data_IF_886385314014
#
_entry.id   IF_886385314014
#
_cell.length_a   1.000
_cell.length_b   1.000
_cell.length_c   1.000
_cell.angle_alpha   90.00
_cell.angle_beta   90.00
_cell.angle_gamma   90.00
#
_symmetry.space_group_name_H-M   'P 1'
#
loop_
_entity.id
_entity.type
_entity.pdbx_description
1 polymer ?
#
# COMPACT_ATOMS: atom_id res chain seq x y z
N UNK A 1 16.17 -31.43 -46.32
CA UNK A 1 16.76 -30.53 -46.09
C UNK A 1 16.68 -29.18 -46.34
N UNK A 2 16.10 -28.23 -45.46
CA UNK A 2 15.35 -27.24 -45.87
C UNK A 2 16.62 -25.84 -46.08
N UNK A 3 16.62 -25.10 -46.67
CA UNK A 3 17.27 -24.66 -47.82
C UNK A 3 17.19 -23.35 -46.94
N UNK A 4 18.38 -22.99 -46.36
CA UNK A 4 18.38 -21.47 -45.32
C UNK A 4 17.65 -20.01 -45.99
N UNK A 5 16.55 -19.36 -45.81
CA UNK A 5 16.13 -18.25 -46.41
C UNK A 5 16.49 -17.23 -45.61
N UNK A 6 17.16 -17.05 -44.83
CA UNK A 6 17.94 -15.72 -44.21
C UNK A 6 18.79 -14.59 -45.31
N UNK A 7 19.15 -15.69 -46.50
CA UNK A 7 20.37 -14.44 -47.14
C UNK A 7 19.35 -14.18 -48.70
N UNK A 8 17.91 -14.37 -48.71
CA UNK A 8 16.88 -14.08 -49.42
C UNK A 8 16.17 -12.58 -48.83
N UNK A 9 16.19 -12.56 -47.42
CA UNK A 9 15.36 -11.76 -46.17
C UNK A 9 16.24 -10.54 -46.41
N UNK A 10 17.47 -10.66 -46.01
CA UNK A 10 18.49 -9.88 -46.28
C UNK A 10 19.02 -9.12 -47.08
N UNK A 11 18.56 -10.42 -48.24
CA UNK A 11 18.90 -9.47 -50.02
C UNK A 11 18.01 -8.25 -49.59
N UNK A 12 16.77 -8.77 -49.97
CA UNK A 12 15.06 -7.34 -49.56
C UNK A 12 15.48 -6.83 -48.63
N UNK A 13 16.02 -6.54 -47.49
CA UNK A 13 16.13 -5.81 -46.74
C UNK A 13 17.14 -4.70 -47.67
N UNK A 14 18.63 -5.43 -47.72
CA UNK A 14 18.97 -4.43 -48.36
C UNK A 14 19.06 -3.48 -49.50
N UNK A 15 18.06 -4.30 -50.76
CA UNK A 15 17.26 -3.46 -51.29
C UNK A 15 16.31 -2.11 -51.52
N UNK A 16 15.50 -2.80 -50.43
CA UNK A 16 14.55 -1.91 -49.52
C UNK A 16 15.04 -0.50 -49.44
N UNK A 17 16.32 -0.72 -48.42
CA UNK A 17 17.06 0.54 -48.07
C UNK A 17 17.80 1.41 -48.71
N UNK A 18 18.30 0.65 -50.18
CA UNK A 18 18.62 1.26 -51.64
C UNK A 18 18.03 2.07 -51.86
N UNK A 19 16.60 1.34 -52.26
CA UNK A 19 15.27 2.21 -52.74
C UNK A 19 14.88 3.48 -51.82
N UNK A 20 15.03 3.20 -50.41
CA UNK A 20 14.52 4.70 -50.16
C UNK A 20 15.60 5.72 -50.20
N UNK A 21 16.66 5.30 -50.16
CA UNK A 21 17.67 6.34 -50.18
C UNK A 21 18.10 6.68 -51.64
N UNK A 22 17.30 6.20 -52.34
CA UNK A 22 16.97 7.00 -54.20
C UNK A 22 16.16 7.69 -54.07
N UNK A 23 14.73 7.62 -53.46
CA UNK A 23 13.89 8.30 -53.46
C UNK A 23 14.19 9.62 -53.09
N UNK A 24 14.81 9.42 -51.88
CA UNK A 24 14.99 10.62 -50.72
C UNK A 24 16.37 11.66 -52.04
N UNK A 25 16.77 10.88 -52.83
CA UNK A 25 17.80 11.87 -53.20
C UNK A 25 16.50 12.34 -54.62
N UNK A 26 15.62 11.64 -55.04
CA UNK A 26 14.77 12.14 -56.38
C UNK A 26 14.28 13.06 -55.96
N UNK A 27 14.09 13.67 -54.61
CA UNK A 27 13.32 14.68 -54.35
C UNK A 27 11.84 13.96 -54.19
N UNK A 28 11.82 12.58 -54.13
CA UNK A 28 10.27 12.09 -54.12
C UNK A 28 9.75 12.26 -52.25
N UNK A 29 9.57 12.38 -51.72
CA UNK A 29 8.97 12.39 -50.46
C UNK A 29 8.25 11.35 -50.05
N UNK A 30 8.14 10.17 -50.17
CA UNK A 30 7.32 9.18 -49.90
C UNK A 30 8.22 8.50 -49.03
N UNK A 31 7.39 8.17 -47.86
CA UNK A 31 7.82 7.76 -46.82
C UNK A 31 7.41 5.99 -46.56
N UNK A 32 8.15 5.60 -47.46
CA UNK A 32 8.05 4.22 -47.93
C UNK A 32 8.22 2.89 -46.84
N UNK A 33 9.13 3.37 -45.51
CA UNK A 33 8.81 2.92 -44.60
C UNK A 33 7.62 2.79 -43.36
N UNK A 34 6.75 3.98 -43.60
CA UNK A 34 5.29 3.58 -43.01
C UNK A 34 4.50 2.79 -43.96
N UNK A 35 4.30 2.22 -44.81
CA UNK A 35 3.32 1.59 -45.86
C UNK A 35 4.39 -0.06 -45.49
N UNK A 36 5.57 -0.17 -45.69
CA UNK A 36 6.25 -1.74 -45.49
C UNK A 36 5.85 -2.00 -44.13
N UNK A 37 6.03 -1.56 -42.95
CA UNK A 37 6.29 -1.47 -41.50
C UNK A 37 4.92 -2.29 -41.55
N UNK A 38 3.59 -2.06 -41.79
CA UNK A 38 2.04 -3.16 -41.77
C UNK A 38 2.52 -4.47 -42.47
N UNK A 39 3.17 -4.39 -43.20
CA UNK A 39 3.51 -5.69 -43.99
C UNK A 39 4.51 -6.39 -43.73
N UNK A 40 5.25 -6.31 -43.50
CA UNK A 40 6.30 -6.60 -42.41
C UNK A 40 5.74 -7.41 -41.12
N UNK A 41 5.29 -6.60 -40.50
CA UNK A 41 4.04 -6.95 -39.03
C UNK A 41 3.40 -8.16 -38.81
N UNK A 42 2.65 -7.71 -40.16
CA UNK A 42 1.53 -8.95 -40.88
C UNK A 42 2.09 -9.88 -41.34
N UNK A 43 3.28 -9.94 -41.67
CA UNK A 43 3.99 -11.21 -42.07
C UNK A 43 4.67 -12.21 -40.99
N UNK A 44 5.24 -11.46 -40.03
CA UNK A 44 5.68 -11.66 -38.90
C UNK A 44 4.30 -12.51 -38.16
N UNK A 45 3.51 -11.57 -37.69
CA UNK A 45 2.01 -12.07 -36.94
C UNK A 45 2.00 -13.32 -37.06
N UNK A 46 1.70 -13.45 -38.51
CA UNK A 46 1.20 -14.56 -39.22
C UNK A 46 2.09 -16.29 -38.99
N UNK A 47 3.46 -15.87 -38.97
CA UNK A 47 4.12 -16.58 -38.97
C UNK A 47 4.39 -16.89 -37.31
N UNK A 48 4.27 -16.49 -36.70
CA UNK A 48 4.44 -16.48 -35.25
C UNK A 48 2.91 -17.49 -34.71
N UNK A 49 1.67 -16.22 -35.36
CA UNK A 49 0.53 -17.18 -35.36
C UNK A 49 0.60 -18.82 -35.36
N UNK A 50 1.17 -19.03 -36.65
CA UNK A 50 1.38 -20.48 -37.37
C UNK A 50 2.43 -21.54 -36.44
N UNK A 51 3.16 -20.85 -35.48
CA UNK A 51 3.89 -21.45 -34.42
C UNK A 51 3.89 -21.98 -33.10
N UNK A 52 2.28 -21.64 -33.17
CA UNK A 52 1.29 -21.63 -31.59
C UNK A 52 1.56 -20.18 -30.79
N UNK A 53 2.79 -19.47 -31.04
CA UNK A 53 2.79 -18.23 -30.16
C UNK A 53 2.10 -17.19 -30.12
N UNK A 54 0.85 -17.50 -29.49
CA UNK A 54 -0.29 -16.33 -29.87
C UNK A 54 -0.18 -15.07 -29.00
N UNK A 55 1.04 -15.53 -27.74
CA UNK A 55 1.16 -13.49 -27.39
C UNK A 55 2.13 -13.01 -28.35
N UNK A 56 3.33 -13.76 -28.74
CA UNK A 56 3.88 -12.67 -29.99
C UNK A 56 3.33 -12.26 -31.32
N UNK A 57 2.46 -13.31 -31.17
CA UNK A 57 0.94 -12.79 -32.89
C UNK A 57 0.46 -12.00 -32.77
N UNK A 58 -0.20 -11.28 -31.14
CA UNK A 58 -0.86 -10.76 -30.75
C UNK A 58 0.10 -9.55 -30.69
N UNK A 59 0.82 -9.29 -30.45
CA UNK A 59 2.06 -8.30 -29.80
C UNK A 59 2.15 -7.69 -31.42
N UNK A 60 2.67 -8.44 -32.28
CA UNK A 60 2.82 -7.73 -33.94
C UNK A 60 1.80 -7.43 -34.11
N UNK A 61 0.65 -8.10 -34.45
CA UNK A 61 -0.92 -7.91 -34.75
C UNK A 61 -1.41 -6.29 -34.37
N UNK A 62 -1.24 -6.29 -32.76
CA UNK A 62 -1.21 -4.83 -32.48
C UNK A 62 -0.39 -3.92 -32.91
N UNK A 63 1.32 -3.87 -33.42
CA UNK A 63 1.54 -3.42 -34.14
C UNK A 63 1.49 -2.95 -35.36
N UNK A 64 0.54 -3.64 -36.00
CA UNK A 64 0.21 -3.60 -37.43
C UNK A 64 -0.92 -2.65 -37.78
N UNK A 65 -1.68 -2.88 -36.51
CA UNK A 65 -3.06 -2.32 -36.48
C UNK A 65 -3.07 -0.70 -36.06
N UNK A 66 -1.83 -0.61 -34.85
CA UNK A 66 -1.52 0.51 -35.11
C UNK A 66 -1.19 1.34 -35.94
N UNK A 67 -0.03 0.21 -36.68
CA UNK A 67 0.93 1.68 -37.68
C UNK A 67 -0.09 1.74 -38.88
N UNK A 68 -1.43 0.68 -39.10
CA UNK A 68 -2.29 0.87 -40.24
C UNK A 68 -3.21 2.10 -39.93
N UNK A 69 -3.39 2.62 -38.54
CA UNK A 69 -4.48 3.18 -38.41
C UNK A 69 -3.67 4.80 -38.49
N UNK A 70 -2.31 4.79 -38.01
CA UNK A 70 -1.65 5.87 -38.83
C UNK A 70 -1.33 6.46 -39.76
N UNK A 71 -1.18 5.25 -40.90
CA UNK A 71 -0.58 5.29 -42.28
C UNK A 71 -2.50 5.73 -42.85
N UNK A 72 -3.18 5.27 -42.91
CA UNK A 72 -4.51 4.78 -43.47
C UNK A 72 -5.02 6.15 -43.29
N UNK A 73 -5.49 6.29 -41.71
CA UNK A 73 -6.89 6.88 -41.21
C UNK A 73 -6.47 7.92 -40.49
N UNK A 74 -4.59 8.52 -40.40
CA UNK A 74 -4.31 9.49 -40.17
C UNK A 74 -4.39 9.69 -38.61
N UNK A 75 -4.95 8.76 -38.26
CA UNK A 75 -5.51 8.82 -36.86
C UNK A 75 -4.08 7.86 -35.87
N UNK A 76 -3.31 8.85 -34.43
CA UNK A 76 -2.68 8.89 -33.72
C UNK A 76 -3.43 7.68 -32.76
N UNK A 77 -3.28 6.22 -33.02
CA UNK A 77 -4.21 5.15 -32.67
C UNK A 77 -2.92 5.16 -31.11
N UNK A 78 -1.80 5.18 -31.23
CA UNK A 78 -0.72 4.82 -30.01
C UNK A 78 -1.09 5.81 -28.80
N UNK A 79 -1.09 7.39 -29.50
CA UNK A 79 -1.70 8.17 -28.50
C UNK A 79 -2.84 8.35 -27.34
N UNK A 80 -4.19 7.46 -28.69
CA UNK A 80 -5.17 7.24 -28.28
C UNK A 80 -5.24 6.22 -27.44
N UNK A 81 -4.91 5.16 -27.60
CA UNK A 81 -4.18 3.99 -26.18
C UNK A 81 -4.03 4.36 -25.04
N UNK A 82 -3.25 5.07 -25.40
CA UNK A 82 -2.18 5.80 -24.21
C UNK A 82 -3.39 6.51 -22.96
N UNK A 83 -4.32 7.29 -23.99
CA UNK A 83 -5.01 8.38 -23.74
C UNK A 83 -6.30 7.53 -22.84
N UNK A 84 -7.07 6.88 -23.62
CA UNK A 84 -7.66 5.62 -22.93
C UNK A 84 -7.24 4.91 -21.37
N UNK A 85 -6.03 4.33 -21.36
CA UNK A 85 -5.18 3.69 -20.76
C UNK A 85 -5.48 5.07 -19.27
N UNK A 86 -5.01 5.84 -19.55
CA UNK A 86 -4.26 6.97 -18.76
C UNK A 86 -5.86 7.53 -17.83
N UNK A 87 -7.03 7.78 -18.97
CA UNK A 87 -8.17 8.35 -18.86
C UNK A 87 -8.72 6.78 -18.01
N UNK A 88 -8.70 6.04 -18.28
CA UNK A 88 -9.32 4.39 -17.19
C UNK A 88 -8.66 4.61 -16.08
N UNK A 89 -7.47 4.48 -15.91
CA UNK A 89 -6.58 4.94 -14.26
C UNK A 89 -7.39 6.20 -13.69
N UNK A 90 -7.39 7.49 -14.18
CA UNK A 90 -7.92 8.80 -14.04
C UNK A 90 -9.38 8.64 -13.62
N UNK A 91 -10.04 7.83 -14.10
CA UNK A 91 -11.43 7.54 -13.54
C UNK A 91 -11.33 6.31 -12.76
N UNK A 92 -10.67 5.64 -12.66
CA UNK A 92 -10.71 4.21 -11.46
C UNK A 92 -9.90 5.39 -10.11
N UNK A 93 -9.12 6.09 -10.28
CA UNK A 93 -8.75 7.19 -9.25
C UNK A 93 -9.83 7.66 -8.70
N UNK A 94 -10.79 8.15 -9.80
CA UNK A 94 -12.02 9.30 -9.04
C UNK A 94 -13.20 8.30 -8.41
N UNK A 95 -12.94 7.20 -8.80
CA UNK A 95 -14.03 5.99 -8.38
C UNK A 95 -13.84 5.42 -7.31
N UNK A 96 -12.61 5.27 -6.74
CA UNK A 96 -12.29 5.02 -5.47
C UNK A 96 -12.79 5.72 -3.95
N UNK A 97 -12.89 6.94 -4.05
CA UNK A 97 -13.34 7.98 -3.13
C UNK A 97 -14.59 7.67 -2.40
N UNK A 98 -15.80 6.50 -2.28
CA UNK A 98 -16.47 6.31 -1.66
C UNK A 98 -16.10 4.85 -0.80
N UNK A 99 -14.87 4.32 -0.62
CA UNK A 99 -14.31 3.43 0.09
C UNK A 99 -12.65 3.68 0.12
N UNK A 100 -12.30 4.74 0.21
CA UNK A 100 -10.94 4.90 1.38
C UNK A 100 -10.77 4.30 1.81
N UNK A 101 -9.84 3.30 2.21
CA UNK A 101 -9.40 2.57 3.56
C UNK A 101 -8.95 3.46 4.03
N UNK A 102 -9.27 4.37 4.99
CA UNK A 102 -9.39 5.17 6.08
C UNK A 102 -8.93 3.96 7.13
N UNK A 103 -7.67 3.82 7.42
CA UNK A 103 -6.93 3.09 8.39
C UNK A 103 -7.38 4.21 9.49
N UNK A 104 -8.53 4.39 10.02
CA UNK A 104 -8.99 4.74 11.45
C UNK A 104 -8.64 3.71 12.36
N UNK A 105 -7.26 3.14 12.91
CA UNK A 105 -7.24 2.11 13.32
C UNK A 105 -8.17 2.53 15.53
N UNK A 106 -8.65 4.00 14.84
CA UNK A 106 -9.81 4.51 16.48
C UNK A 106 -11.32 4.02 15.97
N UNK A 107 -11.42 3.84 14.77
CA UNK A 107 -12.70 2.98 14.38
C UNK A 107 -12.85 1.94 14.23
N UNK A 108 -12.00 0.91 14.05
CA UNK A 108 -12.18 -0.70 13.78
C UNK A 108 -12.30 -1.05 15.46
N UNK A 109 -12.06 -0.70 16.35
CA UNK A 109 -12.80 -1.41 17.69
C UNK A 109 -13.88 -0.78 18.11
N UNK A 110 -14.29 -1.48 18.99
CA UNK A 110 -15.48 -1.16 19.76
C UNK A 110 -15.37 0.26 20.63
N UNK A 111 -16.68 0.55 21.03
CA UNK A 111 -16.85 2.62 21.60
C UNK A 111 -16.53 1.77 22.68
N UNK A 112 -15.50 2.65 23.34
CA UNK A 112 -15.06 2.30 24.79
C UNK A 112 -15.97 2.70 25.58
N UNK A 113 -17.02 1.98 26.32
CA UNK A 113 -18.25 2.06 27.44
C UNK A 113 -17.21 3.12 28.24
N UNK A 114 -17.34 3.86 28.92
CA UNK A 114 -17.06 4.52 29.99
C UNK A 114 -18.23 4.38 30.72
N UNK A 115 -17.59 3.33 31.95
CA UNK A 115 -18.00 3.15 32.97
C UNK A 115 -17.89 3.95 33.97
N UNK A 116 -19.12 4.81 34.06
CA UNK A 116 -19.55 5.58 35.17
C UNK A 116 -19.18 5.11 36.84
N UNK A 117 -18.16 5.33 37.13
CA UNK A 117 -18.44 4.71 38.53
C UNK A 117 -18.58 6.14 39.51
N UNK A 118 -19.97 5.98 40.22
CA UNK A 118 -20.95 6.59 41.07
C UNK A 118 -20.25 5.63 42.12
N UNK A 119 -19.05 6.26 42.51
CA UNK A 119 -18.60 5.76 44.16
C UNK A 119 -19.62 6.41 45.17
N UNK A 120 -20.96 5.68 45.75
CA UNK A 120 -22.07 6.04 46.54
C UNK A 120 -20.66 5.72 47.90
N UNK A 121 -20.28 7.01 48.45
CA UNK A 121 -20.27 7.03 49.39
C UNK A 121 -21.60 6.85 51.00
N UNK A 122 -21.33 5.38 51.64
CA UNK A 122 -22.25 5.42 52.74
C UNK A 122 -21.83 4.61 53.77
N UNK A 123 -21.34 5.34 55.04
CA UNK A 123 -21.84 4.68 55.84
C UNK A 123 -21.28 3.31 56.74
N UNK A 124 -20.52 3.49 57.48
CA UNK A 124 -19.74 2.69 58.77
C UNK A 124 -21.06 2.07 59.49
N UNK A 125 -21.29 0.82 59.29
CA UNK A 125 -21.84 -0.31 60.50
C UNK A 125 -21.36 -1.61 61.11
N UNK A 126 -21.44 -1.76 62.51
CA UNK A 126 -20.56 -2.76 62.35
C UNK A 126 -20.60 -4.62 62.86
N UNK A 127 -20.39 -5.45 62.63
CA UNK A 127 -20.34 -6.65 63.25
C UNK A 127 -21.26 -7.48 62.58
N UNK A 128 -21.19 -8.96 62.79
CA UNK A 128 -20.60 -10.43 62.20
C UNK A 128 -22.12 -11.71 62.49
N UNK A 129 -22.14 -12.56 61.43
CA UNK A 129 -22.69 -13.45 61.67
C UNK A 129 -21.97 -14.67 60.74
N UNK A 130 -21.34 -15.67 61.49
CA UNK A 130 -21.18 -16.55 61.39
C UNK A 130 -22.15 -17.81 60.78
N UNK A 131 -21.94 -18.78 59.53
CA UNK A 131 -22.35 -20.40 59.43
C UNK A 131 -21.96 -21.18 58.78
N UNK A 132 -21.65 -21.83 59.15
CA UNK A 132 -20.86 -23.36 58.90
C UNK A 132 -21.43 -24.40 57.82
N UNK A 133 -20.64 -24.95 56.59
CA UNK A 133 -20.84 -26.07 56.39
C UNK A 133 -21.44 -26.59 55.72
N UNK A 134 -21.77 -27.81 54.16
CA UNK A 134 -21.63 -29.14 54.44
C UNK A 134 -21.29 -29.88 52.81
N UNK A 135 -20.63 -30.59 52.74
CA UNK A 135 -20.07 -31.90 51.98
C UNK A 135 -20.93 -32.63 52.10
N UNK A 136 -21.02 -32.98 51.47
CA UNK A 136 -21.00 -34.58 51.25
C UNK A 136 -21.01 -35.49 49.49
N UNK A 137 -20.64 -36.79 49.73
CA UNK A 137 -20.33 -37.57 48.29
C UNK A 137 -20.69 -38.91 48.15
N UNK A 138 -20.84 -39.24 47.08
CA UNK A 138 -20.84 -40.46 46.82
C UNK A 138 -21.67 -40.76 45.01
N UNK A 139 -20.97 -41.46 44.53
CA UNK A 139 -20.53 -43.29 44.46
C UNK A 139 -20.47 -43.80 42.96
N UNK A 140 -19.13 -44.33 42.50
CA UNK A 140 -19.24 -44.60 41.20
C UNK A 140 -19.48 -46.22 41.15
N UNK A 141 -20.00 -46.84 40.07
CA UNK A 141 -19.20 -48.07 39.51
C UNK A 141 -19.20 -48.33 37.87
N UNK A 142 -17.69 -48.51 37.04
CA UNK A 142 -17.42 -49.16 36.56
C UNK A 142 -17.94 -49.68 34.81
N UNK A 143 -16.91 -50.19 34.16
CA UNK A 143 -16.85 -51.36 33.22
C UNK A 143 -16.83 -50.50 31.43
N UNK A 144 -15.52 -50.70 30.93
CA UNK A 144 -15.09 -51.89 30.12
C UNK A 144 -15.09 -51.39 28.63
N UNK A 145 -14.10 -51.07 27.78
CA UNK A 145 -13.61 -51.32 26.71
C UNK A 145 -14.32 -51.45 24.99
N UNK A 146 -13.23 -50.72 24.12
CA UNK A 146 -12.78 -51.52 23.10
C UNK A 146 -12.14 -50.20 22.02
N UNK A 147 -11.66 -50.15 21.33
CA UNK A 147 -10.50 -49.13 20.25
C UNK A 147 -11.39 -49.77 18.84
N UNK A 148 -11.97 -48.98 17.66
CA UNK A 148 -11.72 -49.63 16.71
C UNK A 148 -11.52 -47.45 15.98
N UNK A 149 -10.50 -47.96 14.98
CA UNK A 149 -10.47 -46.48 13.92
C UNK A 149 -11.18 -46.91 12.65
N UNK A 150 -11.51 -46.11 12.06
CA UNK A 150 -11.70 -45.76 10.77
C UNK A 150 -12.32 -44.65 10.45
N UNK A 151 -11.81 -43.89 9.30
CA UNK A 151 -12.44 -42.78 8.79
C UNK A 151 -13.61 -42.32 8.54
N UNK A 152 -14.37 -41.10 8.67
CA UNK A 152 -14.60 -40.35 7.04
C UNK A 152 -15.48 -38.88 7.58
N UNK A 153 -14.46 -37.62 6.77
CA UNK A 153 -14.70 -36.28 6.06
C UNK A 153 -16.24 -36.08 6.62
N UNK A 154 -15.93 -34.85 6.72
CA UNK A 154 -16.76 -33.92 5.88
C UNK A 154 -17.47 -33.42 6.98
N UNK A 155 -17.71 -31.93 7.71
CA UNK A 155 -17.99 -30.96 7.45
C UNK A 155 -17.62 -29.58 7.76
N UNK A 156 -17.48 -28.02 7.32
CA UNK A 156 -16.74 -26.85 7.50
C UNK A 156 -18.55 -26.25 7.82
N UNK A 157 -18.00 -25.81 9.32
CA UNK A 157 -19.05 -25.20 9.89
C UNK A 157 -18.31 -25.00 11.54
N UNK A 158 -17.70 -23.77 12.15
CA UNK A 158 -17.35 -23.25 13.59
C UNK A 158 -17.40 -21.92 12.86
N UNK A 159 -19.14 -21.67 13.95
CA UNK A 159 -19.54 -20.43 14.57
C UNK A 159 -18.56 -19.70 15.15
N UNK A 160 -17.47 -19.17 15.14
CA UNK A 160 -16.85 -17.76 16.23
C UNK A 160 -17.73 -17.40 16.79
N UNK A 161 -18.23 -18.09 17.86
CA UNK A 161 -19.63 -17.40 19.08
C UNK A 161 -17.71 -16.73 19.59
N UNK A 162 -18.08 -15.56 19.52
CA UNK A 162 -16.26 -15.31 20.52
C UNK A 162 -16.90 -14.25 21.12
N UNK A 163 -16.85 -15.12 22.83
CA UNK A 163 -16.70 -14.40 23.79
C UNK A 163 -16.56 -13.51 24.07
N UNK A 164 -17.27 -12.11 24.23
CA UNK A 164 -16.94 -11.14 24.73
C UNK A 164 -16.13 -10.80 26.35
N UNK A 165 -14.93 -11.09 26.12
CA UNK A 165 -14.00 -10.49 27.08
C UNK A 165 -13.50 -8.96 26.22
N UNK A 166 -13.88 -8.41 26.72
CA UNK A 166 -13.43 -7.08 25.98
C UNK A 166 -12.11 -6.80 26.56
N UNK A 167 -10.88 -6.74 26.65
CA UNK A 167 -9.54 -6.25 27.21
C UNK A 167 -9.71 -5.14 26.74
N UNK A 168 -9.55 -4.04 27.60
CA UNK A 168 -8.88 -2.78 26.86
C UNK A 168 -7.22 -2.44 26.62
N UNK A 169 -7.13 -3.99 25.99
CA UNK A 169 -5.66 -3.83 24.96
C UNK A 169 -5.45 -2.37 23.99
N UNK A 170 -4.80 -1.90 24.52
CA UNK A 170 -4.13 -0.33 23.72
C UNK A 170 -4.13 -1.16 22.12
N UNK A 171 -3.99 -0.36 21.37
CA UNK A 171 -3.96 -0.33 19.84
C UNK A 171 -2.65 -0.63 19.45
N UNK A 172 -2.10 -1.66 18.93
CA UNK A 172 -0.65 -1.59 18.64
C UNK A 172 -0.18 -1.24 16.92
N UNK A 173 0.38 -0.53 17.19
CA UNK A 173 0.74 0.07 15.53
C UNK A 173 1.69 -1.58 14.96
N UNK A 174 1.03 -1.16 13.11
CA UNK A 174 1.46 -2.35 12.62
C UNK A 174 3.16 -2.46 12.10
N UNK A 175 4.05 -3.08 12.50
CA UNK A 175 5.64 -3.31 12.18
C UNK A 175 5.33 -3.00 10.20
N UNK A 176 4.50 -3.67 9.47
CA UNK A 176 4.69 -3.18 8.11
C UNK A 176 3.25 -3.03 7.93
N UNK A 177 3.14 -1.57 7.10
CA UNK A 177 1.75 -1.57 6.21
C UNK A 177 1.67 -0.93 4.81
N UNK A 178 1.57 -0.87 3.77
CA UNK A 178 1.21 -0.62 2.25
C UNK A 178 0.08 0.09 2.15
N UNK A 179 -0.27 0.90 1.76
CA UNK A 179 -1.85 1.55 1.61
C UNK A 179 -1.24 1.99 -0.14
N UNK A 180 -2.56 1.56 -1.11
CA UNK A 180 -1.91 2.46 -2.69
C UNK A 180 -2.96 3.73 -2.48
N UNK A 181 -4.19 3.63 -1.73
CA UNK A 181 -4.94 4.68 -1.92
C UNK A 181 -5.55 4.61 -0.33
N UNK A 182 -5.59 5.64 0.47
CA UNK A 182 -6.47 5.90 1.44
C UNK A 182 -5.61 6.60 2.73
N UNK A 183 -6.31 7.21 3.74
CA UNK A 183 -5.50 7.36 4.44
C UNK A 183 -4.97 7.26 6.05
N UNK A 184 -4.12 7.05 6.53
CA UNK A 184 -4.19 6.65 7.74
C UNK A 184 -3.89 7.34 9.00
N UNK A 185 -4.65 7.52 10.30
CA UNK A 185 -4.49 8.06 11.53
C UNK A 185 -4.85 7.31 12.60
N UNK A 186 -3.86 7.90 13.00
CA UNK A 186 -3.87 7.53 15.10
C UNK A 186 -3.97 8.71 15.55
N UNK A 187 -5.45 9.00 15.57
CA UNK A 187 -5.42 10.77 16.55
C UNK A 187 -5.87 10.25 17.68
N UNK A 188 -7.35 9.44 17.97
CA UNK A 188 -8.31 9.90 18.90
C UNK A 188 -7.49 8.64 20.37
N UNK A 189 -7.81 7.31 19.84
CA UNK A 189 -7.32 6.21 21.40
C UNK A 189 -5.63 6.28 21.28
N UNK A 190 -5.33 5.56 22.74
CA UNK A 190 -3.83 5.36 23.22
C UNK A 190 -3.25 4.14 22.74
N UNK A 191 -2.61 4.01 21.96
CA UNK A 191 -1.97 3.18 21.08
C UNK A 191 -0.29 2.45 21.32
N UNK A 192 0.05 1.50 21.59
CA UNK A 192 1.23 0.89 21.78
C UNK A 192 1.56 1.38 20.20
N UNK A 193 3.03 2.27 20.95
CA UNK A 193 4.02 2.29 19.81
C UNK A 193 5.22 1.49 19.10
N UNK A 194 5.29 0.78 18.44
CA UNK A 194 6.69 0.11 18.35
C UNK A 194 7.09 0.47 16.87
N UNK A 195 8.23 -0.12 16.45
CA UNK A 195 9.41 0.10 14.62
C UNK A 195 7.70 -0.22 14.11
N UNK A 196 7.81 0.80 13.15
CA UNK A 196 6.65 1.14 11.68
C UNK A 196 7.15 1.20 10.62
N UNK A 197 7.12 0.25 9.96
CA UNK A 197 7.33 0.83 7.99
C UNK A 197 6.03 1.07 7.47
N UNK A 198 5.66 2.20 7.39
CA UNK A 198 4.65 2.73 6.45
C UNK A 198 4.86 3.30 4.90
N UNK A 199 4.08 2.74 3.85
CA UNK A 199 4.29 3.31 3.02
C UNK A 199 2.86 3.41 2.13
N UNK A 200 2.98 4.69 2.15
CA UNK A 200 1.15 4.84 0.97
C UNK A 200 1.73 5.57 -0.45
N UNK A 201 0.23 5.51 -1.10
CA UNK A 201 0.65 6.03 -2.44
C UNK A 201 -0.34 7.29 -2.65
N UNK A 202 -1.25 7.09 -2.20
CA UNK A 202 -2.38 8.38 -2.19
C UNK A 202 -2.95 8.86 -1.26
N UNK A 203 -2.69 10.06 -0.54
CA UNK A 203 -3.66 9.87 0.83
C UNK A 203 -2.78 10.45 1.79
N UNK A 204 -3.60 10.98 3.01
CA UNK A 204 -2.73 11.78 4.03
C UNK A 204 -2.16 10.65 5.71
N UNK A 205 -1.36 11.58 6.38
CA UNK A 205 -1.00 10.75 7.27
C UNK A 205 -1.28 11.55 8.58
N UNK A 206 -1.89 11.40 9.68
CA UNK A 206 -2.09 12.42 10.81
C UNK A 206 -1.79 11.06 11.80
N UNK A 207 -0.66 11.48 12.67
CA UNK A 207 -0.42 10.90 13.91
C UNK A 207 -0.27 11.74 15.32
N UNK A 208 -1.08 11.38 16.04
CA UNK A 208 -1.15 11.97 17.43
C UNK A 208 -0.55 11.34 19.00
N UNK A 209 1.21 11.75 18.96
CA UNK A 209 2.75 11.14 19.58
C UNK A 209 1.62 11.19 21.28
N UNK A 210 0.89 12.73 21.47
CA UNK A 210 0.37 12.47 22.92
C UNK A 210 -0.45 11.01 23.30
N UNK A 211 -0.89 10.47 22.35
CA UNK A 211 -1.98 9.48 22.95
C UNK A 211 -0.75 8.13 22.72
N UNK A 212 0.69 8.11 22.15
CA UNK A 212 1.20 7.41 22.20
C UNK A 212 2.10 6.96 23.53
N UNK A 213 1.70 5.01 23.87
CA UNK A 213 2.26 4.94 24.74
C UNK A 213 3.70 4.34 24.15
N UNK A 214 5.27 4.75 24.30
CA UNK A 214 6.13 4.18 24.07
C UNK A 214 6.85 3.75 24.98
N UNK A 215 6.98 2.31 24.77
CA UNK A 215 8.10 1.06 25.34
C UNK A 215 9.72 2.19 25.74
N UNK A 216 10.49 1.09 26.70
CA UNK A 216 11.52 1.59 26.83
C UNK A 216 12.48 1.14 25.94
N UNK A 217 13.63 1.81 25.34
CA UNK A 217 14.75 1.24 24.24
C UNK A 217 14.11 3.07 23.09
N UNK A 218 14.61 2.83 21.95
CA UNK A 218 14.43 3.26 20.62
C UNK A 218 13.14 3.11 19.61
N UNK A 219 11.81 3.74 19.43
CA UNK A 219 11.23 3.11 18.70
C UNK A 219 11.86 3.65 17.13
N UNK A 220 11.06 3.10 15.91
CA UNK A 220 11.61 3.89 14.82
C UNK A 220 10.50 4.07 13.89
N UNK A 221 9.97 4.85 13.14
CA UNK A 221 9.27 4.88 12.42
C UNK A 221 9.51 5.26 10.92
N UNK A 222 8.89 4.74 9.86
CA UNK A 222 9.67 5.52 8.53
C UNK A 222 8.01 5.25 8.15
N UNK A 223 8.08 6.62 7.13
CA UNK A 223 6.73 6.59 6.68
C UNK A 223 7.43 7.49 4.91
N UNK A 224 7.11 6.22 3.84
CA UNK A 224 7.16 6.56 2.79
C UNK A 224 6.33 6.54 1.77
N UNK A 225 5.58 8.04 1.50
CA UNK A 225 4.24 8.78 0.68
C UNK A 225 4.90 8.99 -0.74
N UNK A 226 3.97 8.39 -1.51
CA UNK A 226 3.81 9.41 -2.74
C UNK A 226 3.00 10.76 -2.69
N UNK A 227 2.05 10.97 -2.66
CA UNK A 227 1.12 12.32 -2.76
C UNK A 227 0.26 12.30 -1.62
N UNK A 228 0.20 13.24 -0.64
CA UNK A 228 -0.49 13.90 0.50
C UNK A 228 0.69 14.28 1.21
N UNK A 229 -0.29 14.70 2.36
CA UNK A 229 0.44 15.13 3.57
C UNK A 229 0.53 14.57 4.63
N UNK A 230 1.57 14.86 5.36
CA UNK A 230 2.24 13.76 6.95
C UNK A 230 1.90 14.90 8.31
N UNK A 231 0.90 14.92 9.08
CA UNK A 231 0.89 15.64 9.82
C UNK A 231 1.54 15.12 11.53
N UNK A 232 2.46 15.13 12.33
CA UNK A 232 2.78 14.31 13.49
C UNK A 232 2.64 15.67 13.91
N UNK A 233 2.09 15.40 15.28
CA UNK A 233 1.58 15.62 16.55
C UNK A 233 2.49 15.55 18.00
N UNK A 234 3.60 16.41 18.74
CA UNK A 234 4.55 15.79 19.43
C UNK A 234 4.44 16.23 20.43
N UNK A 235 4.39 15.42 21.71
CA UNK A 235 3.90 16.30 23.12
C UNK A 235 5.03 16.37 23.10
N UNK A 236 5.25 17.37 24.23
CA UNK A 236 6.60 18.47 25.14
C UNK A 236 7.69 17.23 25.74
N UNK A 237 7.15 16.33 26.10
CA UNK A 237 8.10 15.35 26.77
C UNK A 237 8.50 14.17 26.47
N UNK A 238 8.14 14.16 25.20
CA UNK A 238 9.05 13.23 24.00
C UNK A 238 10.07 13.47 23.50
N UNK A 239 11.22 12.88 23.65
CA UNK A 239 12.27 12.25 23.09
C UNK A 239 12.38 11.87 21.80
N UNK A 240 12.48 13.44 20.70
CA UNK A 240 12.70 12.29 19.06
C UNK A 240 13.44 12.72 18.29
N UNK A 241 13.96 12.36 17.36
CA UNK A 241 14.52 12.59 15.89
C UNK A 241 14.12 12.36 14.91
N UNK A 242 13.75 13.52 13.96
CA UNK A 242 13.07 13.41 12.89
C UNK A 242 14.12 13.85 11.49
N UNK A 243 13.99 12.97 10.39
CA UNK A 243 14.64 13.05 8.96
C UNK A 243 13.36 13.50 8.40
N UNK A 244 13.59 14.34 7.67
CA UNK A 244 11.94 14.77 6.85
C UNK A 244 12.68 15.14 5.28
N UNK A 245 11.82 14.75 4.22
CA UNK A 245 12.32 15.12 3.33
C UNK A 245 11.32 15.00 2.33
N UNK A 246 11.77 16.10 1.12
CA UNK A 246 9.86 16.45 0.68
C UNK A 246 10.62 16.34 -1.13
N UNK A 247 10.09 15.97 -2.43
CA UNK A 247 10.66 15.79 -3.35
C UNK A 247 10.13 17.41 -4.03
N UNK A 248 8.73 17.59 -3.71
CA UNK A 248 7.92 19.02 -3.70
C UNK A 248 6.98 19.03 -2.94
N UNK A 249 6.95 19.91 -2.14
CA UNK A 249 6.14 20.70 -0.71
C UNK A 249 7.40 20.96 0.11
N UNK A 250 6.27 21.85 1.54
CA UNK A 250 7.00 22.13 2.35
C UNK A 250 7.19 21.03 3.32
N UNK A 251 8.29 21.70 4.60
CA UNK A 251 8.74 20.78 5.46
C UNK A 251 8.98 21.65 6.41
N UNK A 252 8.02 21.74 7.27
CA UNK A 252 7.48 22.51 8.79
C UNK A 252 8.01 21.32 9.66
N UNK A 253 9.35 21.43 10.52
CA UNK A 253 9.59 20.67 11.58
C UNK A 253 9.81 21.53 12.93
N UNK A 254 9.33 21.07 14.08
CA UNK A 254 9.41 21.70 15.16
C UNK A 254 10.32 23.22 14.97
N UNK A 255 9.24 24.03 14.28
CA UNK A 255 9.53 25.79 13.49
C UNK A 255 11.36 25.95 12.77
N UNK A 256 11.29 24.60 12.26
CA UNK A 256 12.36 24.87 10.92
C UNK A 256 11.36 24.29 9.87
N UNK A 257 12.04 25.33 8.98
CA UNK A 257 10.91 25.46 7.51
C UNK A 257 12.11 25.27 6.60
N UNK A 258 11.80 24.74 5.77
CA UNK A 258 11.99 24.69 4.02
C UNK A 258 11.17 23.97 3.12
N UNK A 259 10.92 25.00 2.12
CA UNK A 259 10.24 25.48 1.06
C UNK A 259 10.35 24.76 -0.04
N UNK A 260 9.93 24.35 -1.45
CA UNK A 260 10.34 24.25 -2.49
C UNK A 260 10.54 22.83 -3.02
N UNK A 261 11.56 22.28 -3.50
CA UNK A 261 11.81 21.20 -4.49
C UNK A 261 13.01 20.39 -3.82
N UNK A 262 13.11 19.25 -3.55
CA UNK A 262 14.00 18.16 -2.28
C UNK A 262 14.95 18.77 -1.32
N UNK A 263 13.52 19.04 -0.40
CA UNK A 263 14.12 19.83 0.58
C UNK A 263 14.11 18.56 1.99
N UNK A 264 14.57 18.80 2.35
CA UNK A 264 15.29 18.04 4.07
C UNK A 264 15.33 19.15 5.26
N UNK A 265 14.90 18.32 5.93
CA UNK A 265 15.02 18.72 7.68
C UNK A 265 15.74 17.78 8.38
N UNK A 266 16.79 18.05 9.13
CA UNK A 266 17.04 17.04 10.55
C UNK A 266 16.80 17.86 12.16
N UNK A 267 15.94 17.42 12.60
CA UNK A 267 15.55 18.05 14.03
C UNK A 267 16.07 17.16 14.94
N UNK A 268 16.29 17.34 15.79
CA UNK A 268 16.72 16.37 17.22
C UNK A 268 16.74 16.99 18.63
N UNK A 269 15.66 16.81 19.59
CA UNK A 269 15.39 16.97 21.04
C UNK A 269 16.82 17.03 22.07
N UNK A 270 17.26 17.73 22.50
CA UNK A 270 18.36 17.85 23.13
C UNK A 270 18.61 16.97 24.08
N UNK A 271 18.12 16.26 25.02
CA UNK A 271 18.52 14.74 25.55
C UNK A 271 17.88 13.91 24.86
N UNK A 272 17.81 13.83 23.29
CA UNK A 272 17.15 12.50 22.88
C UNK A 272 18.38 11.12 23.07
N UNK A 273 19.61 11.39 22.64
CA UNK A 273 20.92 10.18 22.94
C UNK A 273 20.24 9.94 24.02
N UNK A 274 20.57 10.34 25.40
CA UNK A 274 20.58 10.24 27.08
C UNK A 274 19.16 9.70 27.26
N UNK A 275 17.96 9.36 26.97
CA UNK A 275 16.71 9.52 26.90
C UNK A 275 16.27 8.00 27.06
N UNK A 276 15.99 7.22 27.70
CA UNK A 276 15.70 5.98 27.70
C UNK A 276 14.38 5.31 27.11
N UNK A 277 13.54 6.56 26.62
CA UNK A 277 12.43 6.27 26.16
C UNK A 277 12.30 7.47 25.00
N UNK A 278 12.80 7.08 23.58
CA UNK A 278 12.77 7.57 22.31
C UNK A 278 12.56 7.11 20.91
N UNK A 279 11.98 8.23 20.24
CA UNK A 279 11.53 7.94 18.79
C UNK A 279 12.53 8.77 17.59
N UNK A 280 12.72 7.60 16.89
CA UNK A 280 12.93 8.09 15.65
C UNK A 280 12.34 7.76 13.81
N UNK A 281 11.78 9.29 13.63
CA UNK A 281 10.86 9.12 12.87
C UNK A 281 11.64 9.52 11.09
N UNK A 282 11.08 8.96 10.43
CA UNK A 282 12.13 8.84 9.18
C UNK A 282 10.74 9.37 8.29
N UNK A 283 10.44 10.39 7.21
CA UNK A 283 10.16 10.98 6.32
C UNK A 283 10.25 10.94 4.90
N UNK A 284 9.63 10.48 3.96
CA UNK A 284 10.24 10.66 2.71
C UNK A 284 8.32 10.85 2.23
N UNK A 285 8.51 12.00 1.57
CA UNK A 285 7.11 12.32 0.48
C UNK A 285 7.75 13.03 -1.14
N UNK A 286 6.71 12.59 -1.86
CA UNK A 286 7.68 12.63 -3.03
C UNK A 286 6.15 14.46 -3.70
N UNK A 287 5.34 14.33 -3.35
CA UNK A 287 4.53 15.42 -3.44
C UNK A 287 3.10 15.86 -2.08
N UNK A 288 3.72 16.75 -1.42
CA UNK A 288 3.03 17.62 -0.50
C UNK A 288 3.92 17.58 1.18
N UNK A 289 3.26 18.20 1.52
CA UNK A 289 3.33 18.97 2.87
C UNK A 289 4.24 17.85 4.39
N UNK A 290 5.69 18.29 5.04
CA UNK A 290 5.49 17.79 6.11
C UNK A 290 5.29 18.67 7.48
N UNK A 291 4.58 18.48 7.95
CA UNK A 291 4.05 19.42 9.23
C UNK A 291 4.08 18.48 10.70
N UNK A 292 5.69 19.12 11.19
CA UNK A 292 5.49 18.51 13.14
C UNK A 292 5.61 19.41 14.06
N UNK A 293 4.54 19.23 14.42
CA UNK A 293 4.19 20.35 15.67
C UNK A 293 4.10 19.57 17.15
N UNK A 294 4.22 20.48 17.98
CA UNK A 294 4.10 20.24 19.53
C UNK A 294 2.84 20.61 19.38
N UNK A 295 2.18 19.73 20.81
CA UNK A 295 1.00 19.90 21.51
C UNK A 295 0.90 19.78 22.38
#
# INVERSE_FOLDING_TARGET
>A
MMKSSGNLVLGFIIIMVGLNLLFSQLGIRMDVGSYIWPIIAASISYHFYKNKNKWLSLLFLSLCVISLGDTILNVDLGGFIIAVVLLYFGIKLLKGQDSSEEIDIDKDLPPRTKEHNDIKEDTVDQTPHLHQQKVEKDELPDEHITEAVVSNRSSFGHSSQTDATIRNEPIVTPSQKNIFIGDFKLMKRTFALQDMNLKYGIGDIAIDFSKAIVDEGETVIVLHGGIGDVDLYIPSDLHISIQASASLGDINVLKHREEGINKQAMVQTENYKESNRKVKIIISVILGDIDVRYV
#
